data_IF_898793970329
#
_entry.id   IF_898793970329
#
_cell.length_a   1.000
_cell.length_b   1.000
_cell.length_c   1.000
_cell.angle_alpha   90.00
_cell.angle_beta   90.00
_cell.angle_gamma   90.00
#
_symmetry.space_group_name_H-M   'P 1'
#
loop_
_entity.id
_entity.type
_entity.pdbx_description
1 polymer ?
#
# COMPACT_ATOMS: atom_id res chain seq x y z
N UNK A 1 20.43 6.44 -1.07
CA UNK A 1 18.77 5.74 -2.00
C UNK A 1 17.50 5.65 -1.67
N UNK A 2 16.48 6.30 -2.40
CA UNK A 2 15.33 6.05 -1.62
C UNK A 2 14.38 4.94 -2.89
N UNK A 3 14.07 3.71 -2.71
CA UNK A 3 13.97 3.17 -3.56
C UNK A 3 11.90 3.15 -2.86
N UNK A 4 11.45 3.21 -4.18
CA UNK A 4 9.59 2.82 -4.02
C UNK A 4 8.98 1.86 -4.77
N UNK A 5 8.68 0.79 -4.11
CA UNK A 5 8.11 -0.49 -4.73
C UNK A 5 6.47 0.51 -5.06
N UNK A 6 6.13 -0.21 -6.60
CA UNK A 6 4.91 -0.21 -7.47
C UNK A 6 3.86 -0.84 -6.49
N UNK A 7 2.79 -0.36 -5.95
CA UNK A 7 1.74 -0.83 -5.23
C UNK A 7 2.43 -2.40 -4.80
N UNK A 8 3.20 -1.95 -3.70
CA UNK A 8 3.92 -3.15 -2.59
C UNK A 8 4.95 -3.93 -3.89
N UNK A 9 6.01 -4.79 -2.83
CA UNK A 9 6.66 -5.70 -3.82
C UNK A 9 6.22 -7.12 -3.88
N UNK A 10 5.49 -7.08 -4.89
CA UNK A 10 4.53 -8.25 -5.62
C UNK A 10 5.11 -8.92 -6.76
N UNK A 11 4.64 -10.65 -6.27
CA UNK A 11 5.53 -11.57 -6.79
C UNK A 11 4.64 -11.52 -8.31
N UNK A 12 2.94 -11.82 -8.25
CA UNK A 12 1.90 -11.78 -8.94
C UNK A 12 1.43 -10.78 -8.95
N UNK A 13 0.86 -10.39 -10.29
CA UNK A 13 -0.42 -9.42 -10.26
C UNK A 13 -1.40 -9.11 -9.07
N UNK A 14 -2.06 -10.42 -8.82
CA UNK A 14 -3.11 -10.59 -7.67
C UNK A 14 -2.04 -10.10 -6.40
N UNK A 15 -0.94 -9.86 -6.35
CA UNK A 15 -0.85 -9.40 -4.72
C UNK A 15 -0.36 -7.38 -5.29
N UNK A 16 -1.10 -7.24 -5.77
CA UNK A 16 -0.29 -5.88 -6.04
C UNK A 16 -1.82 -5.02 -5.00
N UNK A 17 -1.15 -4.08 -3.92
CA UNK A 17 -1.98 -3.38 -3.43
C UNK A 17 -2.39 -4.06 -2.20
N UNK A 18 -2.13 -5.20 -1.79
CA UNK A 18 -2.05 -6.39 -0.72
C UNK A 18 -1.10 -6.43 0.30
N UNK A 19 -1.66 -6.78 1.41
CA UNK A 19 -0.98 -6.54 2.90
C UNK A 19 0.10 -7.63 2.59
N UNK A 20 0.36 -8.56 1.71
CA UNK A 20 1.72 -9.23 1.42
C UNK A 20 2.49 -8.54 1.23
N UNK A 21 2.53 -7.84 -0.03
CA UNK A 21 3.55 -6.88 -1.25
C UNK A 21 3.60 -5.32 0.06
N UNK A 22 3.02 -5.22 0.58
CA UNK A 22 3.17 -4.15 1.53
C UNK A 22 4.65 -4.16 2.58
N UNK A 23 4.03 -6.00 3.18
CA UNK A 23 5.17 -5.93 3.92
C UNK A 23 6.45 -6.47 3.55
N UNK A 24 6.58 -7.31 2.89
CA UNK A 24 7.92 -7.22 1.38
C UNK A 24 8.35 -6.10 1.51
N UNK A 25 7.83 -5.11 0.77
CA UNK A 25 8.44 -3.83 1.00
C UNK A 25 8.98 -3.19 2.12
N UNK A 26 8.28 -2.87 3.17
CA UNK A 26 8.70 -1.95 4.02
C UNK A 26 9.90 -2.88 4.85
N UNK A 27 9.49 -4.29 4.83
CA UNK A 27 10.78 -5.54 5.10
C UNK A 27 12.13 -5.43 4.56
N UNK A 28 12.48 -4.97 3.42
CA UNK A 28 13.38 -4.14 2.76
C UNK A 28 13.66 -3.26 2.77
N UNK A 29 13.51 -2.22 3.85
CA UNK A 29 13.47 -1.06 3.83
C UNK A 29 12.92 -0.05 3.05
N UNK A 30 12.09 -0.84 1.81
CA UNK A 30 11.38 0.84 0.91
C UNK A 30 10.54 1.17 0.77
N UNK A 31 10.11 2.24 0.82
CA UNK A 31 8.32 2.84 0.64
C UNK A 31 8.22 2.06 -0.34
N UNK A 32 6.81 2.74 -0.81
CA UNK A 32 5.92 2.41 -1.80
C UNK A 32 4.85 3.59 -2.22
N UNK A 33 4.67 3.17 -3.74
CA UNK A 33 3.80 3.90 -4.31
C UNK A 33 2.63 3.37 -4.63
N UNK A 34 1.59 3.99 -4.20
CA UNK A 34 0.29 3.05 -4.32
C UNK A 34 -0.83 4.44 -4.35
N UNK A 35 -2.28 3.96 -4.85
CA UNK A 35 -3.46 5.09 -4.94
C UNK A 35 -4.16 4.68 -3.68
N UNK A 36 -4.61 6.08 -3.73
CA UNK A 36 -5.74 6.11 -2.02
C UNK A 36 -7.52 6.41 -2.97
N UNK A 37 -8.43 5.83 -2.33
CA UNK A 37 -9.85 6.04 -3.21
C UNK A 37 -10.68 6.39 -1.71
N UNK A 38 -11.72 6.77 -2.14
CA UNK A 38 -12.20 7.27 -0.78
C UNK A 38 -13.68 6.35 -1.25
N UNK A 39 -14.01 5.57 -0.09
CA UNK A 39 -15.41 4.54 -0.44
C UNK A 39 -16.27 5.42 1.24
N UNK A 40 -17.18 5.49 0.90
CA UNK A 40 -18.32 5.72 2.41
C UNK A 40 -17.55 6.36 3.67
N UNK A 41 -17.13 7.56 2.98
CA UNK A 41 -15.91 8.02 4.09
C UNK A 41 -15.02 7.27 4.07
N UNK A 42 -14.70 6.11 4.10
CA UNK A 42 -13.22 5.46 4.03
C UNK A 42 -12.45 6.04 3.36
N UNK A 43 -10.81 6.28 3.38
CA UNK A 43 -9.83 5.92 2.85
C UNK A 43 -9.31 4.65 2.43
N UNK A 44 -9.24 4.17 1.08
CA UNK A 44 -9.02 2.92 0.99
C UNK A 44 -7.99 2.56 -0.20
N UNK A 45 -6.66 1.33 -0.40
CA UNK A 45 -5.73 1.46 -1.46
C UNK A 45 -6.14 0.67 -2.10
N UNK A 46 -6.75 1.04 -3.16
CA UNK A 46 -6.70 1.09 -4.73
C UNK A 46 -6.66 1.43 -6.03
N UNK A 47 -6.59 0.47 -6.96
CA UNK A 47 -6.20 1.31 -8.38
C UNK A 47 -7.15 1.93 -8.99
N UNK A 48 -8.42 0.50 -8.71
CA UNK A 48 -9.46 0.38 -9.56
C UNK A 48 -10.46 1.22 -8.30
N UNK A 49 -11.87 1.31 -9.07
CA UNK A 49 -12.92 1.47 -7.82
C UNK A 49 -13.38 0.58 -7.45
N UNK A 50 -13.52 1.13 -5.64
CA UNK A 50 -13.06 0.24 -4.78
C UNK A 50 -14.44 -0.80 -4.32
N UNK A 51 -14.40 -1.48 -4.06
CA UNK A 51 -15.60 -2.56 -3.91
C UNK A 51 -15.07 -2.92 -2.41
N UNK A 52 -15.05 -2.32 -1.57
CA UNK A 52 -15.42 -2.41 -0.24
C UNK A 52 -14.66 -3.21 0.89
N UNK A 53 -13.52 -4.58 0.01
CA UNK A 53 -13.10 -5.38 0.57
C UNK A 53 -11.27 -4.91 0.53
N UNK A 54 -10.91 -3.62 -0.14
CA UNK A 54 -9.35 -3.23 0.26
C UNK A 54 -9.03 -3.24 1.73
N UNK A 55 -7.65 -2.85 1.35
CA UNK A 55 -7.07 -2.55 3.13
C UNK A 55 -7.26 -1.18 3.40
N UNK A 56 -7.41 -0.64 4.13
CA UNK A 56 -7.49 0.98 4.77
C UNK A 56 -6.44 1.86 4.21
N UNK A 57 -6.21 3.13 4.13
CA UNK A 57 -4.80 3.62 4.11
C UNK A 57 -4.59 3.30 5.92
N UNK A 58 -5.36 3.67 6.84
CA UNK A 58 -4.82 2.99 8.27
C UNK A 58 -4.11 2.08 8.39
N UNK A 59 -4.68 0.75 7.97
CA UNK A 59 -4.49 -0.44 8.24
C UNK A 59 -2.47 -0.57 7.13
N UNK A 60 -2.43 0.04 6.06
CA UNK A 60 -1.50 0.37 5.26
C UNK A 60 -0.65 1.03 6.58
N UNK A 61 -0.39 1.91 7.52
CA UNK A 61 0.18 2.62 8.07
C UNK A 61 0.21 1.75 9.36
N UNK A 62 -0.40 0.74 9.37
CA UNK A 62 0.09 -0.06 10.50
C UNK A 62 1.06 -1.07 10.37
N UNK A 63 0.76 -1.60 8.89
CA UNK A 63 1.63 -2.32 8.49
C UNK A 63 2.96 -1.88 8.18
N UNK A 64 3.42 -0.72 8.10
CA UNK A 64 4.39 0.27 8.48
C UNK A 64 4.98 0.47 9.65
N UNK A 65 4.11 0.98 10.82
CA UNK A 65 4.69 0.18 12.02
C UNK A 65 5.79 1.25 12.53
N UNK A 66 5.48 2.33 11.98
CA UNK A 66 6.33 3.55 12.64
C UNK A 66 7.97 3.80 11.68
N UNK A 67 7.67 2.70 11.23
CA UNK A 67 9.32 3.14 9.89
C UNK A 67 9.03 4.34 9.41
N UNK A 68 10.35 4.97 9.19
CA UNK A 68 10.30 6.15 8.28
C UNK A 68 10.54 6.07 6.55
N UNK A 69 9.70 5.34 6.46
CA UNK A 69 9.17 5.18 5.04
C UNK A 69 8.62 6.33 3.96
N UNK A 70 9.02 6.34 2.87
CA UNK A 70 8.55 7.00 1.97
C UNK A 70 7.04 6.66 1.59
N UNK A 71 6.19 7.42 1.09
CA UNK A 71 4.73 7.01 0.41
C UNK A 71 4.61 7.82 -0.45
N UNK A 72 4.32 7.58 -1.64
CA UNK A 72 3.66 8.39 -2.60
C UNK A 72 2.56 8.00 -3.14
N UNK A 73 1.59 8.92 -2.95
CA UNK A 73 0.00 8.62 -2.66
C UNK A 73 -0.55 9.13 -3.48
N UNK A 74 -1.34 8.60 -4.73
CA UNK A 74 -2.13 9.38 -5.20
C UNK A 74 -3.79 9.38 -5.60
#
# INVERSE_FOLDING_TARGET
>A
MIILSHRGYWKSEEERNQEVAFHRSFDLGYGTETDIRDIQGKLVISHDMPQGNEITFEELLQIMDGRNLPLALN
#
